data_IF_155635497035
#
_entry.id   IF_155635497035
#
_cell.length_a   1.000
_cell.length_b   1.000
_cell.length_c   1.000
_cell.angle_alpha   90.00
_cell.angle_beta   90.00
_cell.angle_gamma   90.00
#
_symmetry.space_group_name_H-M   'P 1'
#
loop_
_entity.id
_entity.type
_entity.pdbx_description
1 polymer ?
#
# COMPACT_ATOMS: atom_id res chain seq x y z
N UNK A 1 49.20 20.93 28.51
CA UNK A 1 48.94 20.92 27.58
C UNK A 1 47.91 20.30 27.11
N UNK A 2 47.81 20.39 27.37
CA UNK A 2 46.72 19.74 26.68
C UNK A 2 46.17 19.90 26.36
N UNK A 3 45.98 19.70 26.06
CA UNK A 3 44.89 19.57 26.00
C UNK A 3 43.97 19.36 25.00
N UNK A 4 44.02 19.09 25.26
CA UNK A 4 43.35 18.53 25.04
C UNK A 4 42.33 18.22 24.45
N UNK A 5 41.82 18.36 24.24
CA UNK A 5 40.84 17.79 23.86
C UNK A 5 40.55 17.22 23.59
N UNK A 6 39.30 17.30 23.06
CA UNK A 6 39.25 16.73 23.05
C UNK A 6 38.45 17.24 22.38
N UNK A 7 37.81 16.47 22.01
CA UNK A 7 37.63 16.45 21.76
C UNK A 7 36.76 15.98 21.14
N UNK A 8 36.80 15.56 20.40
CA UNK A 8 35.76 14.91 19.58
C UNK A 8 34.93 14.09 19.60
N UNK A 9 34.84 14.40 19.82
CA UNK A 9 33.41 13.84 19.96
C UNK A 9 32.23 13.94 19.61
N UNK A 10 32.28 14.59 19.37
CA UNK A 10 30.61 15.29 18.71
C UNK A 10 30.54 14.01 17.33
N UNK A 11 31.10 13.58 17.02
CA UNK A 11 30.77 13.61 15.53
C UNK A 11 29.83 12.42 15.62
N UNK A 12 29.75 11.80 15.97
CA UNK A 12 28.98 11.01 16.10
C UNK A 12 28.04 11.00 16.09
N UNK A 13 27.01 11.98 16.42
CA UNK A 13 26.26 11.62 16.11
C UNK A 13 25.12 11.92 15.12
N UNK A 14 25.68 12.32 14.04
CA UNK A 14 24.82 12.58 13.34
C UNK A 14 23.97 11.01 12.34
N UNK A 15 24.45 10.43 12.67
CA UNK A 15 24.27 9.25 11.82
C UNK A 15 22.83 8.76 12.20
N UNK A 16 22.40 8.56 13.03
CA UNK A 16 21.38 8.60 13.13
C UNK A 16 19.97 8.87 12.76
N UNK A 17 20.42 9.80 11.90
CA UNK A 17 19.31 9.77 11.39
C UNK A 17 18.45 9.65 10.35
N UNK A 18 18.75 8.27 9.86
CA UNK A 18 18.48 7.70 9.11
C UNK A 18 16.90 6.81 9.45
N UNK A 19 16.23 7.38 8.75
CA UNK A 19 14.70 6.54 9.70
C UNK A 19 14.65 5.70 8.05
N UNK A 20 13.58 5.13 8.31
CA UNK A 20 13.69 3.91 7.34
C UNK A 20 12.25 4.68 6.78
N UNK A 21 11.82 4.69 5.41
CA UNK A 21 10.55 4.88 4.84
C UNK A 21 9.42 4.04 5.58
N UNK A 22 8.82 4.98 6.41
CA UNK A 22 7.54 3.92 6.55
C UNK A 22 6.43 4.23 5.60
N UNK A 23 6.16 2.73 5.03
CA UNK A 23 4.79 2.84 4.28
C UNK A 23 3.57 2.45 4.90
N UNK A 24 2.48 3.94 4.71
CA UNK A 24 1.54 3.14 5.71
C UNK A 24 0.78 2.71 5.02
N UNK A 25 0.84 2.08 3.58
CA UNK A 25 -0.34 1.48 2.76
C UNK A 25 -0.81 0.21 3.23
N UNK A 26 -0.32 -0.35 3.86
CA UNK A 26 -0.60 -1.68 4.33
C UNK A 26 -2.06 -1.32 5.41
N UNK A 27 -2.61 -2.68 5.61
CA UNK A 27 -3.63 -2.52 6.70
C UNK A 27 -3.80 -4.26 6.86
N UNK A 28 -3.67 -4.21 8.47
CA UNK A 28 -3.28 -5.42 9.51
C UNK A 28 -4.84 -6.38 9.74
N UNK A 29 -5.01 -7.36 9.37
CA UNK A 29 -5.93 -8.13 10.09
C UNK A 29 -5.52 -9.07 11.13
N UNK A 30 -5.78 -8.74 12.45
CA UNK A 30 -4.74 -9.30 13.26
C UNK A 30 -3.51 -9.93 12.74
N UNK A 31 -3.07 -10.57 12.97
CA UNK A 31 -1.77 -10.59 12.63
C UNK A 31 -0.82 -10.73 11.09
N UNK A 32 -1.82 -10.56 10.62
CA UNK A 32 -1.46 -10.76 9.06
C UNK A 32 -2.02 -9.46 7.92
N UNK A 33 -0.63 -9.40 7.54
CA UNK A 33 -0.61 -7.54 6.70
C UNK A 33 -0.72 -7.76 5.85
N UNK A 34 -2.10 -6.46 5.02
CA UNK A 34 -2.21 -6.73 3.93
C UNK A 34 -1.72 -5.46 2.78
N UNK A 35 -1.07 -5.64 1.89
CA UNK A 35 -0.11 -4.63 0.81
C UNK A 35 -1.15 -4.38 -0.10
N UNK A 36 -0.14 -3.12 -0.62
CA UNK A 36 -0.84 -2.51 -1.91
C UNK A 36 -0.28 -3.76 -3.13
N UNK A 37 -1.30 -3.76 -3.67
CA UNK A 37 -0.61 -5.05 -4.77
C UNK A 37 -1.91 -6.49 -4.56
N UNK A 38 -2.10 -6.74 -3.16
CA UNK A 38 -2.20 -7.70 -3.00
C UNK A 38 -3.86 -8.18 -3.59
N UNK A 39 -4.16 -9.15 -4.07
CA UNK A 39 -5.18 -9.60 -4.74
C UNK A 39 -6.62 -9.93 -3.62
N UNK A 40 -7.55 -9.80 -4.23
CA UNK A 40 -8.87 -9.94 -2.78
C UNK A 40 -8.94 -10.95 -2.70
N UNK A 41 -8.73 -12.12 -3.47
CA UNK A 41 -8.82 -13.32 -2.41
C UNK A 41 -7.60 -13.40 -1.54
N UNK A 42 -6.89 -12.91 -1.56
CA UNK A 42 -5.60 -12.60 -0.37
C UNK A 42 -6.05 -11.83 0.56
N UNK A 43 -6.79 -10.99 0.62
CA UNK A 43 -7.45 -9.95 1.44
C UNK A 43 -8.51 -10.84 2.15
N UNK A 44 -9.75 -11.46 1.56
CA UNK A 44 -10.37 -12.26 1.93
C UNK A 44 -10.30 -13.47 2.68
N UNK A 45 -9.08 -14.08 2.83
CA UNK A 45 -8.81 -14.53 3.37
C UNK A 45 -8.02 -14.59 4.78
N UNK A 46 -7.66 -13.27 4.40
CA UNK A 46 -6.81 -12.76 6.20
C UNK A 46 -7.63 -11.92 6.20
N UNK A 47 -8.25 -11.10 6.29
CA UNK A 47 -9.28 -10.42 6.23
C UNK A 47 -10.99 -10.84 6.73
N UNK A 48 -11.32 -12.10 6.20
CA UNK A 48 -12.34 -12.41 6.51
C UNK A 48 -13.49 -11.40 5.86
N UNK A 49 -15.19 -11.58 5.84
CA UNK A 49 -16.11 -10.98 4.90
C UNK A 49 -15.68 -9.02 4.94
N UNK A 50 -15.73 -8.73 4.37
CA UNK A 50 -16.02 -7.05 4.97
C UNK A 50 -17.01 -6.47 5.49
N UNK A 51 -17.45 -5.55 5.88
CA UNK A 51 -18.68 -5.01 6.28
C UNK A 51 -19.39 -4.47 5.56
N UNK A 52 -18.98 -3.93 4.23
CA UNK A 52 -20.13 -3.41 3.41
C UNK A 52 -18.85 -3.75 1.93
N UNK A 53 -19.39 -3.68 0.72
CA UNK A 53 -19.01 -4.10 -0.73
C UNK A 53 -19.93 -2.99 -1.28
N UNK A 54 -19.09 -2.06 -2.70
CA UNK A 54 -19.87 -1.70 -3.65
C UNK A 54 -19.01 -1.74 -4.90
N UNK A 55 -19.21 -1.76 -6.08
CA UNK A 55 -19.38 -2.45 -7.31
C UNK A 55 -19.42 -1.00 -7.98
N UNK A 56 -18.43 -0.73 -8.78
CA UNK A 56 -18.09 0.61 -9.65
C UNK A 56 -17.83 0.14 -10.82
N UNK A 57 -17.50 0.55 -12.03
CA UNK A 57 -16.86 0.41 -13.22
C UNK A 57 -16.43 2.30 -13.57
N UNK A 58 -14.94 1.28 -14.13
CA UNK A 58 -13.93 2.48 -14.65
C UNK A 58 -14.01 2.34 -16.12
N UNK A 59 -13.79 3.32 -16.84
CA UNK A 59 -13.43 3.29 -18.38
C UNK A 59 -12.18 3.13 -18.43
N UNK A 60 -11.03 2.45 -19.35
CA UNK A 60 -9.58 2.51 -19.63
C UNK A 60 -9.27 2.28 -21.07
N UNK A 61 -8.21 2.71 -21.44
CA UNK A 61 -7.49 2.26 -22.48
C UNK A 61 -6.85 1.34 -22.13
N UNK A 62 -7.05 0.02 -22.88
CA UNK A 62 -6.32 -1.16 -22.53
C UNK A 62 -4.95 -1.14 -22.88
N UNK A 63 -3.58 -1.82 -22.59
CA UNK A 63 -2.59 -2.07 -23.02
C UNK A 63 -1.68 -3.22 -22.82
N UNK A 64 -0.63 -3.58 -24.15
CA UNK A 64 -0.12 -4.39 -23.93
C UNK A 64 1.49 -3.93 -23.88
N UNK A 65 2.39 -4.72 -23.32
CA UNK A 65 3.98 -4.64 -23.61
C UNK A 65 4.18 -5.61 -24.83
N UNK A 66 5.25 -4.98 -25.45
CA UNK A 66 6.08 -5.51 -26.90
C UNK A 66 7.34 -4.63 -26.36
N UNK A 67 8.64 -5.31 -26.52
CA UNK A 67 9.39 -4.41 -26.37
C UNK A 67 9.86 -3.64 -25.55
N UNK A 68 9.71 -3.83 -24.52
CA UNK A 68 10.10 -3.22 -23.30
C UNK A 68 8.89 -1.89 -23.16
N UNK A 69 7.89 -1.85 -24.05
CA UNK A 69 7.05 -0.71 -23.83
C UNK A 69 5.43 -0.57 -24.02
N UNK A 70 5.03 -0.12 -22.82
CA UNK A 70 3.68 -0.24 -22.94
C UNK A 70 2.59 0.44 -24.21
N UNK A 71 1.71 -0.21 -25.08
CA UNK A 71 1.71 0.05 -26.55
C UNK A 71 -0.20 0.02 -26.12
N UNK A 72 -0.31 1.21 -26.26
CA UNK A 72 -2.11 1.38 -25.77
C UNK A 72 -2.72 0.56 -27.35
N UNK A 73 -4.40 -0.40 -26.50
CA UNK A 73 -4.96 -0.70 -27.93
C UNK A 73 -5.87 0.59 -27.95
N UNK A 74 -6.51 0.07 -29.06
CA UNK A 74 -7.68 1.10 -29.69
C UNK A 74 -8.74 0.69 -28.99
N UNK A 75 -9.52 1.49 -28.99
CA UNK A 75 -10.78 1.33 -27.98
C UNK A 75 -10.48 1.53 -26.48
N UNK A 76 -11.91 0.75 -26.11
CA UNK A 76 -11.61 1.04 -24.28
C UNK A 76 -12.25 -0.05 -24.06
N UNK A 77 -12.19 -0.56 -22.31
CA UNK A 77 -12.86 -1.09 -21.60
C UNK A 77 -13.14 -0.96 -20.36
N UNK A 78 -14.61 -1.58 -20.17
CA UNK A 78 -15.23 -1.45 -18.81
C UNK A 78 -14.41 -2.29 -17.63
N UNK A 79 -14.19 -1.59 -16.51
CA UNK A 79 -13.35 -2.30 -15.39
C UNK A 79 -13.93 -2.24 -14.00
N UNK A 80 -14.28 -3.86 -13.73
CA UNK A 80 -14.90 -3.55 -12.13
C UNK A 80 -14.10 -3.05 -11.03
N UNK A 81 -14.32 -2.04 -10.61
CA UNK A 81 -13.41 -1.50 -9.12
C UNK A 81 -14.14 -2.21 -7.57
N UNK A 82 -14.34 -2.54 -7.28
CA UNK A 82 -14.55 -3.44 -5.93
C UNK A 82 -14.34 -1.92 -4.82
N UNK A 83 -14.90 -1.95 -3.87
CA UNK A 83 -14.80 -1.19 -2.67
C UNK A 83 -15.04 -1.55 -1.48
N UNK A 84 -14.26 -2.27 -0.57
CA UNK A 84 -14.59 -2.95 0.42
C UNK A 84 -14.63 -2.17 1.65
N UNK A 85 -14.94 -2.24 2.80
CA UNK A 85 -15.36 -1.75 4.24
C UNK A 85 -14.82 -2.50 5.31
N UNK A 86 -13.98 -2.25 5.83
CA UNK A 86 -13.52 -3.03 7.30
C UNK A 86 -13.78 -2.29 8.63
N UNK A 87 -14.67 -2.79 8.95
CA UNK A 87 -14.36 -2.52 10.07
C UNK A 87 -13.59 -3.02 11.04
N UNK A 88 -12.07 -2.82 11.74
CA UNK A 88 -11.61 -3.35 12.53
C UNK A 88 -11.58 -3.10 14.11
N UNK A 89 -12.81 -2.72 14.48
CA UNK A 89 -12.60 -2.36 15.68
C UNK A 89 -13.25 -1.02 16.25
N UNK A 90 -13.93 -1.14 17.96
CA UNK A 90 -14.51 0.02 18.54
C UNK A 90 -13.10 1.19 18.67
N UNK A 91 -11.53 0.51 18.84
CA UNK A 91 -10.92 0.85 18.24
C UNK A 91 -10.02 2.29 17.68
N UNK A 92 -10.62 1.69 16.44
CA UNK A 92 -9.84 1.77 15.40
C UNK A 92 -10.71 2.21 14.14
N UNK A 93 -9.69 2.89 13.29
CA UNK A 93 -10.69 3.10 12.37
C UNK A 93 -10.86 2.66 10.96
N UNK A 94 -12.59 2.83 10.24
CA UNK A 94 -13.02 1.99 9.25
C UNK A 94 -11.60 2.23 8.48
N UNK A 95 -11.42 0.89 7.89
CA UNK A 95 -10.68 1.12 6.45
C UNK A 95 -11.19 0.55 5.07
N UNK A 96 -10.46 0.94 4.21
CA UNK A 96 -11.78 1.13 2.99
C UNK A 96 -10.40 0.34 1.88
N UNK A 97 -10.74 -0.84 0.97
CA UNK A 97 -10.00 -1.17 0.36
C UNK A 97 -10.31 -1.16 -1.50
N UNK A 98 -9.50 -0.76 -2.11
CA UNK A 98 -9.74 -0.45 -3.42
C UNK A 98 -9.73 -1.63 -4.82
N UNK A 99 -10.23 -2.43 -4.88
CA UNK A 99 -9.83 -3.36 -6.10
C UNK A 99 -10.20 -3.17 -7.61
N UNK A 100 -9.07 -2.76 -8.34
CA UNK A 100 -8.46 -2.54 -9.81
C UNK A 100 -8.82 -4.23 -10.66
N UNK A 101 -10.10 -4.45 -10.68
CA UNK A 101 -10.17 -5.49 -11.78
C UNK A 101 -9.49 -6.67 -10.53
N UNK A 102 -9.87 -6.95 -9.65
CA UNK A 102 -9.92 -7.78 -8.77
C UNK A 102 -8.60 -7.83 -7.74
#
# INVERSE_FOLDING_TARGET
MVTRHQRPVLAVLAVLLVAPAVHADGMRCGSRLISEGDPIEKVLEYCGEPADTKRTWITRQPRYEYGGQEIPFPGSEDVPVDLWTYDLGASKLMRRIRFVDG
#
